data_IF_895571113775
#
_entry.id   IF_895571113775
#
_cell.length_a   1.000
_cell.length_b   1.000
_cell.length_c   1.000
_cell.angle_alpha   90.00
_cell.angle_beta   90.00
_cell.angle_gamma   90.00
#
_symmetry.space_group_name_H-M   'P 1'
#
loop_
_entity.id
_entity.type
_entity.pdbx_description
1 polymer ?
#
# COMPACT_ATOMS: atom_id res chain seq x y z
N UNK A 1 1.23 10.13 27.20
CA UNK A 1 1.20 8.69 26.61
C UNK A 1 2.38 8.08 25.96
N UNK A 2 2.99 6.82 25.89
CA UNK A 2 3.59 6.44 25.31
C UNK A 2 3.49 6.34 24.20
N UNK A 3 4.20 7.00 23.04
CA UNK A 3 4.35 6.74 21.57
C UNK A 3 4.18 5.35 20.84
N UNK A 4 3.30 4.46 19.79
CA UNK A 4 3.82 3.24 19.37
C UNK A 4 4.08 3.30 18.22
N UNK A 5 4.28 2.55 17.45
CA UNK A 5 4.30 2.09 16.01
C UNK A 5 2.69 1.49 15.62
N UNK A 6 2.37 2.31 14.26
CA UNK A 6 0.81 2.40 14.17
C UNK A 6 0.62 1.52 12.62
N UNK A 7 -0.30 0.31 12.68
CA UNK A 7 -0.47 -0.22 11.09
C UNK A 7 -1.77 0.05 10.85
N UNK A 8 -2.55 0.44 11.87
CA UNK A 8 -3.93 0.58 11.77
C UNK A 8 -4.33 2.11 11.50
N UNK A 9 -5.57 2.33 10.68
CA UNK A 9 -6.26 3.58 10.68
C UNK A 9 -5.11 4.75 10.25
N UNK A 10 -5.97 6.23 11.10
CA UNK A 10 -4.59 7.42 11.07
C UNK A 10 -3.47 7.08 12.12
N UNK A 11 -2.31 7.61 11.46
CA UNK A 11 -1.29 7.76 12.36
C UNK A 11 -1.46 9.54 13.22
N UNK A 12 -1.04 9.76 14.29
CA UNK A 12 -0.52 11.22 15.00
C UNK A 12 -0.01 11.10 15.11
N UNK A 13 1.01 12.26 15.47
CA UNK A 13 2.46 12.55 15.70
C UNK A 13 3.01 12.37 16.73
N UNK A 14 1.57 13.02 18.02
CA UNK A 14 1.38 12.79 19.65
C UNK A 14 1.20 11.24 20.12
N UNK A 15 0.65 10.19 19.21
CA UNK A 15 0.63 9.22 19.67
C UNK A 15 1.78 7.66 18.86
N UNK A 16 1.96 8.01 17.73
CA UNK A 16 2.94 7.44 16.77
C UNK A 16 4.31 7.83 16.75
N UNK A 17 5.18 6.83 16.24
CA UNK A 17 5.90 6.75 15.50
C UNK A 17 6.33 7.00 14.26
N UNK A 18 6.30 8.33 13.80
CA UNK A 18 5.97 8.23 12.24
C UNK A 18 7.23 9.13 11.00
N UNK A 19 7.12 8.91 10.08
CA UNK A 19 7.95 9.32 8.98
C UNK A 19 7.25 11.26 9.33
N UNK A 20 8.62 12.15 9.00
CA UNK A 20 8.11 13.13 8.78
C UNK A 20 7.58 13.28 7.51
N UNK A 21 6.84 13.56 7.13
CA UNK A 21 6.25 13.85 5.70
C UNK A 21 6.29 15.74 5.07
N UNK A 22 6.60 16.48 6.10
CA UNK A 22 6.27 17.58 5.41
C UNK A 22 6.63 18.34 4.06
N UNK A 23 8.16 17.91 3.49
CA UNK A 23 8.42 17.92 2.43
C UNK A 23 7.23 17.22 1.13
N UNK A 24 6.51 16.32 1.80
CA UNK A 24 5.53 15.62 0.42
C UNK A 24 4.19 16.75 0.67
N UNK A 25 3.77 17.33 2.27
CA UNK A 25 2.85 18.09 2.45
C UNK A 25 2.93 19.22 1.61
N UNK A 26 4.40 19.80 1.40
CA UNK A 26 4.59 20.74 0.42
C UNK A 26 4.84 20.93 -0.90
N UNK A 27 5.01 19.82 -1.15
CA UNK A 27 5.02 19.27 -2.46
C UNK A 27 3.32 19.03 -3.23
N UNK A 28 2.58 18.90 -1.90
CA UNK A 28 1.07 18.74 -2.59
C UNK A 28 0.49 20.21 -2.06
N UNK A 29 1.02 21.06 -1.56
CA UNK A 29 0.97 22.55 -1.42
C UNK A 29 1.04 23.17 -2.62
N UNK A 30 1.88 22.87 -3.36
CA UNK A 30 2.29 23.68 -4.71
C UNK A 30 1.66 22.98 -5.40
N UNK A 31 0.72 22.31 -5.72
CA UNK A 31 -0.57 21.78 -6.67
C UNK A 31 -1.41 22.42 -6.34
N UNK A 32 -2.19 22.72 -5.42
CA UNK A 32 -3.12 23.39 -4.59
C UNK A 32 -2.58 25.21 -4.79
N UNK A 33 -1.92 25.40 -4.64
CA UNK A 33 -1.42 26.60 -4.89
C UNK A 33 -1.22 26.99 -6.88
N UNK A 34 -1.11 25.99 -7.36
CA UNK A 34 -1.47 26.38 -8.68
C UNK A 34 -2.74 25.84 -9.41
N UNK A 35 -3.89 25.52 -8.40
CA UNK A 35 -5.12 25.72 -8.85
C UNK A 35 -5.22 24.73 -9.56
N UNK A 36 -4.57 22.98 -9.26
CA UNK A 36 -4.54 21.92 -9.85
C UNK A 36 -5.47 20.96 -9.10
N UNK A 37 -6.56 19.90 -9.80
CA UNK A 37 -6.98 19.13 -9.61
C UNK A 37 -6.28 18.09 -9.41
N UNK A 38 -6.61 16.89 -9.32
CA UNK A 38 -5.23 15.83 -9.16
C UNK A 38 -6.18 14.81 -8.19
N UNK A 39 -5.60 13.44 -8.32
CA UNK A 39 -5.77 12.30 -8.07
C UNK A 39 -4.73 11.42 -7.32
N UNK A 40 -4.75 11.37 -5.78
CA UNK A 40 -3.61 11.01 -5.10
C UNK A 40 -4.28 8.95 -5.15
N UNK A 41 -4.03 8.76 -5.97
CA UNK A 41 -4.41 7.07 -6.47
C UNK A 41 -2.71 6.41 -6.04
N UNK A 42 -2.73 5.67 -4.67
CA UNK A 42 -1.75 4.65 -4.00
C UNK A 42 -2.70 3.26 -3.84
N UNK A 43 -1.82 2.50 -3.59
CA UNK A 43 -2.13 1.23 -3.24
C UNK A 43 -2.65 1.28 -1.44
N UNK A 44 -3.47 0.37 -1.20
CA UNK A 44 -3.81 0.29 0.60
C UNK A 44 -3.56 0.41 1.25
N UNK A 45 -3.05 1.09 2.58
CA UNK A 45 -2.34 1.07 3.84
C UNK A 45 -0.73 1.91 3.09
N UNK A 46 -0.97 2.94 1.94
CA UNK A 46 -0.12 3.34 1.54
C UNK A 46 -0.21 4.72 2.20
N UNK A 47 0.00 5.25 3.65
CA UNK A 47 -0.59 6.68 4.17
C UNK A 47 -1.50 7.80 3.36
N UNK A 48 -2.55 7.39 2.58
CA UNK A 48 -3.41 7.99 2.23
C UNK A 48 -4.30 9.11 3.02
N UNK A 49 -4.76 8.39 4.09
CA UNK A 49 -5.33 9.25 4.81
C UNK A 49 -4.36 9.91 5.85
N UNK A 50 -3.54 9.33 6.53
CA UNK A 50 -2.88 10.06 7.16
C UNK A 50 -2.14 11.12 6.61
N UNK A 51 -2.01 11.26 5.02
CA UNK A 51 -1.30 12.71 4.42
C UNK A 51 -2.19 13.38 4.26
N UNK A 52 -3.74 12.80 3.71
CA UNK A 52 -4.70 13.82 4.11
C UNK A 52 -4.91 14.64 5.23
N UNK A 53 -5.35 14.07 6.03
CA UNK A 53 -5.54 14.39 7.56
C UNK A 53 -4.33 15.68 8.39
N UNK A 54 -3.10 15.21 7.59
CA UNK A 54 -1.88 16.25 8.00
C UNK A 54 -1.85 17.31 7.28
N UNK A 55 -2.90 17.14 5.95
CA UNK A 55 -2.64 18.19 4.83
C UNK A 55 -3.65 19.46 5.30
N UNK A 56 -4.70 18.58 5.90
CA UNK A 56 -5.59 19.41 6.24
C UNK A 56 -5.49 20.64 7.80
N UNK A 57 -4.76 19.56 8.37
CA UNK A 57 -4.01 20.15 10.15
C UNK A 57 -3.06 21.23 9.58
N UNK A 58 -2.15 20.77 9.08
CA UNK A 58 -0.78 21.71 8.88
C UNK A 58 -1.57 22.91 7.62
N UNK A 59 -2.44 22.78 6.65
CA UNK A 59 -2.44 24.17 6.13
C UNK A 59 -4.03 24.92 5.92
N UNK A 60 -4.71 24.95 7.48
CA UNK A 60 -6.27 25.53 7.91
C UNK A 60 -6.11 26.26 8.02
N UNK A 61 -4.70 26.97 8.31
CA UNK A 61 -4.41 29.15 8.39
C UNK A 61 -4.52 29.13 6.72
N UNK A 62 -4.28 28.75 6.01
CA UNK A 62 -4.13 29.12 4.61
C UNK A 62 -5.28 28.89 3.55
N UNK A 63 -5.97 28.23 3.77
CA UNK A 63 -7.21 27.24 3.25
C UNK A 63 -8.41 26.97 3.77
N UNK A 64 -9.43 26.85 3.66
CA UNK A 64 -10.88 26.77 4.15
C UNK A 64 -10.98 25.21 3.71
N UNK A 65 -10.61 24.25 4.26
CA UNK A 65 -10.78 22.58 3.72
C UNK A 65 -11.68 22.05 4.30
N UNK A 66 -12.47 21.33 3.25
CA UNK A 66 -13.67 20.60 3.23
C UNK A 66 -13.07 19.31 2.65
N UNK A 67 -13.31 18.02 4.13
CA UNK A 67 -13.00 16.97 3.68
C UNK A 67 -14.05 15.82 3.70
N UNK A 68 -14.52 14.73 2.66
CA UNK A 68 -15.49 14.23 2.77
C UNK A 68 -14.98 12.26 2.64
N UNK A 69 -15.68 11.55 3.46
CA UNK A 69 -14.89 10.48 2.39
C UNK A 69 -16.46 9.51 2.11
N UNK A 70 -16.56 8.84 0.90
CA UNK A 70 -17.35 7.57 0.63
C UNK A 70 -17.25 6.58 1.09
N UNK A 71 -16.46 6.05 2.13
CA UNK A 71 -16.48 5.12 2.73
C UNK A 71 -17.72 4.79 3.53
N UNK A 72 -18.01 3.51 3.37
CA UNK A 72 -19.59 3.41 4.07
C UNK A 72 -20.80 3.67 3.45
N UNK A 73 -20.76 4.30 1.99
CA UNK A 73 -21.82 4.54 2.03
C UNK A 73 -22.56 3.36 0.76
N UNK A 74 -23.86 3.22 1.08
CA UNK A 74 -24.44 1.85 0.54
C UNK A 74 -25.11 2.22 -0.58
N UNK A 75 -25.40 1.40 -1.56
CA UNK A 75 -25.75 1.30 -3.39
C UNK A 75 -26.84 2.47 -3.00
N UNK A 76 -27.88 2.51 -2.34
CA UNK A 76 -28.96 3.27 -2.11
C UNK A 76 -28.43 4.71 -2.41
N UNK A 77 -27.02 5.53 -1.87
CA UNK A 77 -26.71 6.69 -2.02
C UNK A 77 -26.63 6.59 -3.49
N UNK A 78 -26.42 6.14 -4.34
CA UNK A 78 -25.89 6.10 -5.65
C UNK A 78 -27.21 5.99 -6.66
N UNK A 79 -28.66 5.68 -5.85
CA UNK A 79 -29.67 5.27 -7.13
C UNK A 79 -29.96 6.06 -7.92
N UNK A 80 -29.77 7.49 -7.71
CA UNK A 80 -30.83 8.28 -8.25
C UNK A 80 -29.72 9.66 -8.02
N UNK A 81 -29.70 10.92 -8.94
CA UNK A 81 -29.09 12.22 -8.74
C UNK A 81 -29.45 12.83 -7.53
N UNK A 82 -30.96 13.12 -7.09
CA UNK A 82 -31.09 13.78 -5.74
C UNK A 82 -30.39 12.86 -4.54
N UNK A 83 -30.52 11.19 -5.00
CA UNK A 83 -29.99 10.28 -3.56
C UNK A 83 -28.40 11.15 -3.60
N UNK A 84 -28.01 10.81 -4.70
CA UNK A 84 -26.34 11.03 -4.37
C UNK A 84 -25.69 12.25 -4.09
N UNK A 85 -26.36 13.42 -4.92
CA UNK A 85 -26.50 14.71 -4.00
C UNK A 85 -26.95 15.36 -2.14
N UNK A 86 -27.84 14.86 -2.32
CA UNK A 86 -28.35 14.24 -0.74
C UNK A 86 -27.24 13.97 0.22
N UNK A 87 -26.66 13.16 0.13
CA UNK A 87 -25.89 12.42 0.79
C UNK A 87 -24.58 13.06 0.83
N UNK A 88 -23.92 13.98 -0.62
CA UNK A 88 -22.93 14.64 -0.35
C UNK A 88 -23.37 16.38 0.48
N UNK A 89 -24.28 16.26 1.04
CA UNK A 89 -24.72 17.20 1.85
C UNK A 89 -24.65 16.46 2.62
N UNK A 90 -25.19 15.86 3.07
CA UNK A 90 -25.55 15.25 4.74
C UNK A 90 -23.60 15.05 4.94
N UNK A 91 -23.00 14.47 3.88
CA UNK A 91 -21.15 14.68 4.28
C UNK A 91 -20.92 15.90 4.62
N UNK A 92 -20.99 17.09 4.13
CA UNK A 92 -20.48 18.14 3.89
C UNK A 92 -20.67 18.96 5.42
N UNK A 93 -22.38 18.51 6.09
CA UNK A 93 -22.65 18.98 7.00
C UNK A 93 -22.27 18.46 8.31
N UNK A 94 -21.72 16.91 8.30
CA UNK A 94 -20.90 16.15 9.27
C UNK A 94 -19.85 16.76 9.27
N UNK A 95 -19.22 17.61 8.54
CA UNK A 95 -17.95 18.20 8.29
C UNK A 95 -18.03 19.50 9.00
N UNK A 96 -18.69 20.42 8.18
CA UNK A 96 -19.73 21.56 9.13
C UNK A 96 -19.59 21.66 10.58
N UNK A 97 -20.39 20.52 11.04
CA UNK A 97 -21.27 20.55 12.29
C UNK A 97 -19.34 19.95 13.29
N UNK A 98 -19.08 19.31 12.77
CA UNK A 98 -18.05 18.96 13.62
C UNK A 98 -16.55 19.12 13.96
N UNK A 99 -16.35 19.30 12.51
CA UNK A 99 -14.91 20.16 12.56
C UNK A 99 -14.88 21.73 13.07
N UNK A 100 -14.28 22.03 14.03
CA UNK A 100 -14.36 23.35 14.67
C UNK A 100 -13.21 24.62 14.03
N UNK A 101 -12.84 24.13 12.72
CA UNK A 101 -11.95 24.69 11.84
C UNK A 101 -12.81 25.48 11.12
N UNK A 102 -14.43 24.69 10.77
CA UNK A 102 -14.84 25.61 9.15
C UNK A 102 -16.04 26.98 9.82
N UNK A 103 -14.98 27.76 9.53
CA UNK A 103 -15.70 28.75 9.24
C UNK A 103 -16.51 29.34 8.08
N UNK A 104 -18.03 29.21 8.42
CA UNK A 104 -19.06 29.04 7.49
C UNK A 104 -19.81 29.87 8.43
N UNK A 105 -20.90 30.58 7.47
CA UNK A 105 -21.94 31.32 7.97
C UNK A 105 -23.01 30.19 8.48
N UNK A 106 -24.02 30.79 9.13
CA UNK A 106 -25.38 30.13 9.20
C UNK A 106 -26.36 29.86 8.33
N UNK A 107 -25.90 30.67 7.23
CA UNK A 107 -26.62 30.91 6.11
C UNK A 107 -26.58 29.23 5.30
N UNK A 108 -25.04 28.62 4.83
CA UNK A 108 -24.55 27.48 4.55
C UNK A 108 -24.86 26.47 5.62
N UNK A 109 -24.70 26.55 6.80
CA UNK A 109 -24.90 25.82 7.82
C UNK A 109 -26.57 25.00 7.51
N UNK A 110 -27.30 26.04 7.49
CA UNK A 110 -28.72 26.20 7.55
C UNK A 110 -29.07 25.16 5.51
N UNK A 111 -28.64 25.49 5.03
CA UNK A 111 -28.88 25.68 3.84
C UNK A 111 -28.54 23.77 3.23
N UNK A 112 -27.09 23.34 3.69
CA UNK A 112 -26.63 22.60 4.30
C UNK A 112 -27.28 21.59 4.80
N UNK A 113 -27.53 21.36 5.93
CA UNK A 113 -28.50 20.43 6.47
C UNK A 113 -30.09 20.31 6.17
N UNK A 114 -30.44 21.69 5.57
CA UNK A 114 -31.76 21.23 4.79
C UNK A 114 -31.86 20.43 3.60
N UNK A 115 -30.77 20.51 2.85
CA UNK A 115 -30.74 19.69 1.29
C UNK A 115 -30.41 18.13 1.76
N UNK A 116 -29.96 18.00 3.19
CA UNK A 116 -29.31 16.95 3.43
C UNK A 116 -30.68 15.87 4.29
N UNK A 117 -32.26 16.23 4.32
CA UNK A 117 -33.35 15.66 4.92
C UNK A 117 -33.86 14.70 3.32
N UNK A 118 -34.12 13.95 4.35
CA UNK A 118 -34.73 12.85 3.26
C UNK A 118 -36.12 13.20 2.77
N UNK A 119 -35.89 14.09 2.72
CA UNK A 119 -37.59 14.70 1.71
C UNK A 119 -36.77 15.72 0.67
N UNK A 120 -35.76 16.35 0.94
CA UNK A 120 -35.32 17.21 -0.08
C UNK A 120 -34.77 16.19 -1.56
N UNK A 121 -34.65 17.43 -2.75
CA UNK A 121 -34.08 16.64 -3.78
C UNK A 121 -33.28 17.89 -4.43
N UNK A 122 -32.10 18.13 -3.98
CA UNK A 122 -31.25 18.09 -4.33
C UNK A 122 -30.75 17.85 -5.57
N UNK A 123 -30.42 18.52 -6.93
CA UNK A 123 -29.61 17.93 -8.28
C UNK A 123 -28.22 18.73 -8.37
N UNK A 124 -27.72 18.49 -9.52
CA UNK A 124 -26.31 18.33 -9.28
C UNK A 124 -25.88 20.27 -9.78
N UNK A 125 -27.26 20.80 -10.56
CA UNK A 125 -27.02 22.08 -10.34
C UNK A 125 -27.22 22.94 -9.20
N UNK A 126 -28.19 22.20 -8.36
CA UNK A 126 -28.23 22.91 -6.70
C UNK A 126 -27.23 23.20 -6.20
N UNK A 127 -26.59 21.83 -5.93
CA UNK A 127 -25.60 21.08 -5.96
C UNK A 127 -24.13 21.73 -6.22
N UNK A 128 -24.10 22.51 -7.07
CA UNK A 128 -23.30 23.10 -7.68
C UNK A 128 -23.48 24.78 -7.18
N UNK A 129 -24.15 25.12 -7.71
CA UNK A 129 -24.45 26.41 -6.76
C UNK A 129 -24.31 26.98 -5.07
N UNK A 130 -24.66 25.84 -4.70
CA UNK A 130 -23.72 25.79 -3.15
C UNK A 130 -22.73 25.73 -2.81
N UNK A 131 -21.66 25.09 -3.32
CA UNK A 131 -20.66 24.97 -3.96
C UNK A 131 -20.27 26.25 -3.77
N UNK A 132 -20.70 26.79 -5.38
CA UNK A 132 -19.61 28.38 -5.22
C UNK A 132 -20.39 29.35 -4.35
N UNK A 133 -21.59 29.34 -3.70
CA UNK A 133 -21.92 30.12 -2.48
C UNK A 133 -20.71 29.76 -1.62
N UNK A 134 -20.44 27.97 -1.06
CA UNK A 134 -19.26 28.43 0.19
C UNK A 134 -17.89 28.96 -0.05
N UNK A 135 -17.77 28.81 -2.29
CA UNK A 135 -16.40 29.24 -2.18
C UNK A 135 -16.17 30.71 -2.36
N UNK A 136 -17.08 31.22 -2.22
CA UNK A 136 -17.82 33.43 -2.56
C UNK A 136 -17.36 33.70 -1.23
N UNK A 137 -18.79 32.65 -0.01
CA UNK A 137 -18.19 33.38 1.29
C UNK A 137 -17.31 33.44 1.66
N UNK A 138 -16.34 31.96 1.86
CA UNK A 138 -15.23 32.16 2.00
C UNK A 138 -14.11 33.09 2.48
N UNK A 139 -13.43 33.56 3.39
CA UNK A 139 -12.16 34.32 3.28
C UNK A 139 -10.96 33.48 3.58
N UNK A 140 -11.30 32.05 3.01
CA UNK A 140 -10.15 31.53 2.35
C UNK A 140 -9.70 30.83 1.15
N UNK A 141 -8.75 30.41 0.04
CA UNK A 141 -9.28 29.39 -1.10
C UNK A 141 -9.81 28.49 -0.21
N UNK A 142 -10.89 27.66 -1.20
CA UNK A 142 -11.63 26.82 -0.32
C UNK A 142 -10.53 24.99 -1.11
N UNK A 143 -10.67 24.22 -0.33
CA UNK A 143 -9.77 22.78 -0.99
C UNK A 143 -11.06 21.96 -0.98
N UNK A 144 -11.02 21.27 -2.07
CA UNK A 144 -12.10 19.93 -1.57
C UNK A 144 -11.83 18.55 -1.81
N UNK A 145 -11.60 18.03 -0.83
CA UNK A 145 -11.24 16.69 -0.54
C UNK A 145 -12.03 15.38 -0.41
N UNK A 146 -12.11 14.56 -1.59
CA UNK A 146 -12.62 13.73 -1.20
C UNK A 146 -12.48 12.11 -1.49
N UNK A 147 -12.19 11.38 -0.14
CA UNK A 147 -11.42 10.38 -0.23
C UNK A 147 -12.57 8.91 0.19
N UNK A 148 -11.41 7.41 -0.52
CA UNK A 148 -12.50 6.24 -0.86
C UNK A 148 -13.22 6.39 -2.34
N UNK A 149 -12.87 7.61 -3.40
CA UNK A 149 -13.70 7.43 -4.27
C UNK A 149 -13.96 6.33 -5.27
N UNK A 150 -13.33 4.96 -4.58
CA UNK A 150 -13.32 3.52 -5.03
C UNK A 150 -14.64 3.38 -4.97
N UNK A 151 -15.29 3.03 -4.00
CA UNK A 151 -16.40 2.92 -3.69
C UNK A 151 -17.28 3.43 -4.40
N UNK A 152 -17.33 4.41 -5.35
CA UNK A 152 -18.21 5.25 -6.34
C UNK A 152 -17.76 5.15 -7.71
N UNK A 153 -16.76 3.86 -7.59
CA UNK A 153 -16.18 4.25 -9.34
C UNK A 153 -17.04 3.45 -10.14
N UNK A 154 -17.68 2.67 -10.20
CA UNK A 154 -18.67 2.09 -10.98
C UNK A 154 -19.94 2.92 -10.85
N UNK A 155 -20.34 3.62 -10.22
CA UNK A 155 -22.17 4.84 -10.36
C UNK A 155 -21.94 5.43 -11.02
N UNK A 156 -22.75 6.11 -11.76
CA UNK A 156 -22.89 6.96 -13.12
C UNK A 156 -23.54 8.15 -12.37
N UNK A 157 -24.22 8.15 -10.87
CA UNK A 157 -24.29 9.46 -10.68
C UNK A 157 -22.77 10.27 -9.87
N UNK A 158 -21.90 9.52 -9.72
CA UNK A 158 -20.74 9.92 -9.64
C UNK A 158 -19.57 10.48 -10.54
N UNK A 159 -19.93 9.92 -11.74
CA UNK A 159 -19.73 10.22 -12.74
C UNK A 159 -20.04 11.65 -13.21
N UNK A 160 -21.19 11.76 -13.27
CA UNK A 160 -21.92 13.02 -13.49
C UNK A 160 -21.79 14.00 -12.61
N UNK A 161 -21.40 13.85 -11.26
CA UNK A 161 -20.58 14.53 -10.18
C UNK A 161 -19.21 15.15 -10.52
N UNK A 162 -18.63 13.98 -11.09
CA UNK A 162 -17.14 14.36 -11.75
C UNK A 162 -17.34 15.32 -13.02
N UNK A 163 -18.95 15.51 -13.75
CA UNK A 163 -18.24 16.15 -15.08
C UNK A 163 -18.74 17.54 -14.29
N UNK A 164 -19.92 17.98 -13.39
CA UNK A 164 -20.23 19.29 -12.93
C UNK A 164 -18.49 19.14 -12.52
N UNK A 165 -18.28 18.74 -11.49
CA UNK A 165 -16.54 19.26 -10.86
C UNK A 165 -15.83 19.79 -11.63
N UNK A 166 -15.78 19.17 -13.09
CA UNK A 166 -15.02 20.20 -14.13
C UNK A 166 -15.92 20.84 -14.81
N UNK A 167 -16.76 21.12 -14.91
CA UNK A 167 -17.46 22.19 -15.42
C UNK A 167 -17.16 23.51 -14.88
N UNK A 168 -17.16 23.24 -13.42
CA UNK A 168 -16.74 24.48 -12.02
C UNK A 168 -15.33 24.60 -12.38
N UNK A 169 -14.70 23.74 -12.90
CA UNK A 169 -13.44 23.97 -13.12
C UNK A 169 -13.09 24.83 -14.25
N UNK A 170 -13.55 24.69 -15.65
CA UNK A 170 -13.22 25.05 -16.56
C UNK A 170 -14.09 26.60 -16.61
N UNK A 171 -14.78 26.60 -15.65
CA UNK A 171 -15.21 28.21 -15.15
C UNK A 171 -14.75 28.93 -14.49
N UNK A 172 -13.74 28.15 -13.43
CA UNK A 172 -12.57 28.67 -12.63
C UNK A 172 -12.91 30.46 -12.71
N UNK A 173 -12.18 31.27 -14.01
CA UNK A 173 -12.12 32.19 -14.20
C UNK A 173 -13.52 33.32 -14.21
N UNK A 174 -14.28 32.76 -14.34
CA UNK A 174 -15.34 33.64 -14.24
C UNK A 174 -16.53 33.46 -12.94
N UNK A 175 -16.36 32.41 -12.53
CA UNK A 175 -17.22 31.80 -11.73
C UNK A 175 -16.70 31.44 -10.39
N UNK A 176 -17.10 31.68 -9.14
CA UNK A 176 -16.16 31.34 -7.83
C UNK A 176 -16.15 29.42 -7.52
N UNK A 177 -15.19 29.48 -7.32
CA UNK A 177 -14.84 27.51 -7.12
C UNK A 177 -13.85 27.22 -6.49
N UNK A 178 -13.49 26.02 -5.75
CA UNK A 178 -12.28 25.43 -5.30
C UNK A 178 -11.10 26.11 -5.72
N UNK A 179 -10.29 26.53 -5.07
CA UNK A 179 -8.82 26.21 -5.23
C UNK A 179 -8.07 24.98 -5.94
N UNK A 180 -8.49 23.98 -5.84
CA UNK A 180 -8.33 22.56 -5.39
C UNK A 180 -9.37 21.83 -5.09
N UNK A 181 -9.77 20.46 -6.04
CA UNK A 181 -9.98 19.32 -5.65
C UNK A 181 -9.34 18.28 -5.42
N UNK A 182 -9.05 17.51 -4.55
CA UNK A 182 -8.18 15.93 -4.16
C UNK A 182 -9.03 15.26 -3.92
N UNK A 183 -8.83 14.29 -5.22
CA UNK A 183 -9.75 12.85 -5.04
C UNK A 183 -8.71 11.62 -4.97
N UNK A 184 -8.96 11.07 -3.48
CA UNK A 184 -8.25 9.53 -3.07
C UNK A 184 -8.97 8.31 -3.01
N UNK A 185 -7.86 7.64 -3.72
CA UNK A 185 -8.64 6.31 -3.68
C UNK A 185 -7.48 4.93 -4.33
N UNK A 186 -7.61 3.65 -4.56
CA UNK A 186 -6.66 2.55 -5.32
C UNK A 186 -6.64 3.43 -6.89
N UNK A 187 -8.16 3.41 -7.39
CA UNK A 187 -8.27 3.11 -8.78
C UNK A 187 -7.96 4.31 -9.30
N UNK A 188 -7.30 4.22 -10.68
CA UNK A 188 -7.24 5.58 -11.48
C UNK A 188 -8.39 6.02 -11.99
N UNK A 189 -9.11 6.98 -11.45
CA UNK A 189 -10.32 7.24 -12.14
C UNK A 189 -10.56 8.04 -13.72
N UNK A 190 -9.29 7.87 -14.53
CA UNK A 190 -9.57 7.78 -15.21
C UNK A 190 -9.89 6.45 -16.37
N UNK A 191 -9.69 5.44 -15.53
CA UNK A 191 -9.75 4.35 -15.91
C UNK A 191 -10.52 3.35 -15.72
N UNK A 192 -11.94 4.26 -14.53
CA UNK A 192 -13.34 3.76 -13.93
C UNK A 192 -14.36 3.35 -15.09
N UNK A 193 -14.08 3.98 -16.13
CA UNK A 193 -15.18 3.71 -17.12
C UNK A 193 -15.15 2.32 -17.78
N UNK A 194 -14.20 1.44 -17.99
CA UNK A 194 -13.94 -0.18 -18.04
C UNK A 194 -14.95 -1.01 -17.34
N UNK A 195 -15.01 -0.40 -16.21
CA UNK A 195 -16.01 -1.34 -15.03
C UNK A 195 -17.49 -1.44 -15.76
N UNK A 196 -18.13 0.28 -15.38
CA UNK A 196 -19.08 0.03 -15.67
C UNK A 196 -19.91 -0.19 -16.83
N UNK A 197 -18.83 -0.37 -17.57
CA UNK A 197 -19.89 -0.74 -19.14
C UNK A 197 -18.97 -1.87 -19.87
N UNK A 198 -19.34 -3.73 -18.70
CA UNK A 198 -18.97 -4.68 -20.11
C UNK A 198 -20.07 -4.65 -20.75
N UNK A 199 -19.62 -4.40 -22.27
CA UNK A 199 -20.35 -4.58 -23.77
C UNK A 199 -21.04 -3.65 -24.50
N UNK A 200 -20.33 -2.30 -23.99
CA UNK A 200 -20.37 -1.05 -24.95
C UNK A 200 -19.16 -0.76 -25.14
N UNK A 201 -18.15 -0.62 -26.07
CA UNK A 201 -16.97 0.17 -26.63
C UNK A 201 -17.34 1.38 -27.03
N UNK A 202 -17.52 2.63 -25.61
CA UNK A 202 -17.94 3.72 -25.84
C UNK A 202 -16.69 4.62 -25.91
N UNK A 203 -16.21 4.89 -26.86
CA UNK A 203 -14.78 6.24 -26.96
C UNK A 203 -15.19 7.19 -26.13
N UNK A 204 -15.96 7.38 -24.45
CA UNK A 204 -15.80 8.64 -23.91
C UNK A 204 -14.48 8.67 -22.78
N UNK A 205 -13.94 9.56 -23.19
CA UNK A 205 -12.83 9.94 -22.00
C UNK A 205 -13.41 10.76 -20.53
N UNK A 206 -12.58 9.58 -19.88
CA UNK A 206 -13.12 10.34 -18.67
C UNK A 206 -13.47 11.71 -17.82
N UNK A 207 -14.30 12.00 -17.69
CA UNK A 207 -14.88 13.92 -17.28
C UNK A 207 -13.26 14.11 -16.51
N UNK A 208 -12.67 13.17 -15.47
CA UNK A 208 -12.15 13.67 -14.66
C UNK A 208 -10.59 13.59 -15.71
N UNK A 209 -10.38 14.34 -17.57
CA UNK A 209 -9.69 14.41 -17.90
C UNK A 209 -8.60 16.08 -17.37
N UNK A 210 -9.40 16.57 -16.62
CA UNK A 210 -8.82 17.67 -16.16
C UNK A 210 -7.55 17.75 -15.32
N UNK A 211 -7.51 16.07 -14.27
CA UNK A 211 -6.43 15.98 -13.49
C UNK A 211 -4.99 16.26 -13.76
N UNK A 212 -4.13 16.91 -13.12
CA UNK A 212 -3.18 17.15 -12.66
C UNK A 212 -2.44 15.55 -12.56
N UNK A 213 -1.39 15.20 -12.94
CA UNK A 213 -0.50 13.98 -12.94
C UNK A 213 0.28 14.11 -11.54
N UNK A 214 -0.25 13.40 -10.01
CA UNK A 214 0.53 13.31 -9.15
C UNK A 214 1.41 12.39 -8.63
N UNK A 215 2.83 13.08 -8.80
CA UNK A 215 4.14 12.62 -8.89
C UNK A 215 4.86 12.96 -7.37
N UNK A 216 3.85 12.97 -6.21
CA UNK A 216 4.67 13.12 -4.95
C UNK A 216 4.92 11.69 -4.76
N UNK A 217 5.93 11.27 -4.37
CA UNK A 217 5.95 10.14 -3.95
C UNK A 217 6.03 9.54 -2.54
N UNK A 218 5.15 8.65 -2.14
CA UNK A 218 4.88 8.98 -0.71
C UNK A 218 5.60 7.09 -0.05
N UNK A 219 6.45 6.99 -0.71
CA UNK A 219 7.22 5.78 -0.36
C UNK A 219 7.75 6.14 0.68
N UNK A 220 8.64 5.30 1.97
CA UNK A 220 9.60 5.51 3.13
C UNK A 220 10.66 5.79 2.49
N UNK A 221 11.87 6.19 2.28
CA UNK A 221 13.47 6.10 2.01
C UNK A 221 13.50 5.89 2.96
N UNK A 222 15.10 5.38 2.95
CA UNK A 222 15.76 4.75 3.81
C UNK A 222 16.23 6.00 5.05
N UNK A 223 16.44 7.07 4.18
CA UNK A 223 16.55 8.32 5.76
C UNK A 223 15.15 8.86 6.11
N UNK A 224 14.04 8.64 5.90
CA UNK A 224 12.37 8.78 6.25
C UNK A 224 12.44 7.70 7.64
N UNK A 225 13.00 6.53 7.47
CA UNK A 225 12.72 5.55 8.13
C UNK A 225 13.90 5.86 9.73
N UNK A 226 15.11 6.12 9.56
CA UNK A 226 16.12 6.27 10.51
C UNK A 226 15.60 7.04 11.33
N UNK A 227 14.86 8.56 10.31
CA UNK A 227 14.76 9.65 11.18
C UNK A 227 13.11 9.15 12.27
N UNK A 228 11.89 8.72 11.64
CA UNK A 228 11.71 7.74 12.74
C UNK A 228 12.23 6.77 13.70
N UNK A 229 12.91 5.90 13.31
CA UNK A 229 14.03 5.00 14.30
C UNK A 229 14.43 5.91 15.66
N UNK A 230 15.19 7.22 14.85
CA UNK A 230 15.81 8.03 16.14
C UNK A 230 14.83 8.80 17.11
N UNK A 231 13.78 8.45 16.59
CA UNK A 231 12.77 9.44 17.69
C UNK A 231 12.82 8.20 18.27
N UNK A 232 12.23 7.28 18.42
CA UNK A 232 11.96 5.81 18.81
C UNK A 232 12.90 5.31 19.72
N UNK A 233 14.37 5.73 19.32
CA UNK A 233 15.01 5.06 20.10
C UNK A 233 15.66 6.08 20.79
N UNK A 234 15.49 7.52 20.73
CA UNK A 234 15.15 8.45 22.17
C UNK A 234 14.47 8.13 23.31
N UNK A 235 13.44 7.88 22.89
CA UNK A 235 11.90 8.07 23.91
C UNK A 235 12.11 6.45 24.78
N UNK A 236 12.96 5.47 23.79
CA UNK A 236 12.82 4.17 24.76
C UNK A 236 14.59 4.22 25.03
N UNK A 237 14.78 4.36 25.14
CA UNK A 237 16.56 4.39 25.33
C UNK A 237 16.90 2.50 24.56
N UNK A 238 16.89 2.49 23.45
CA UNK A 238 17.30 1.47 22.39
C UNK A 238 18.54 1.21 22.22
N UNK A 239 19.45 0.47 22.17
CA UNK A 239 20.55 0.40 21.82
C UNK A 239 20.66 -0.13 20.05
N UNK A 240 20.37 0.74 19.07
CA UNK A 240 20.40 0.18 17.85
C UNK A 240 21.50 1.09 16.81
N UNK A 241 22.07 0.71 15.72
CA UNK A 241 22.57 0.99 14.35
C UNK A 241 21.16 1.48 13.91
N UNK A 242 21.02 2.61 14.00
CA UNK A 242 20.22 3.43 13.25
C UNK A 242 20.38 3.09 11.62
N UNK A 243 21.07 3.84 10.97
CA UNK A 243 21.14 3.34 9.40
C UNK A 243 20.87 2.25 9.00
N UNK A 244 21.67 1.46 9.61
CA UNK A 244 22.29 0.10 9.40
C UNK A 244 20.74 -0.71 9.53
N UNK A 245 20.03 -0.45 10.61
CA UNK A 245 18.57 -1.22 10.66
C UNK A 245 17.71 -0.38 9.71
N UNK A 246 17.40 0.94 9.38
CA UNK A 246 16.82 1.34 9.01
C UNK A 246 17.12 1.23 7.25
N UNK A 247 17.98 0.86 6.65
CA UNK A 247 18.19 0.35 5.51
C UNK A 247 17.65 -0.80 5.22
N UNK A 248 18.05 -1.83 5.98
CA UNK A 248 17.42 -3.26 6.17
C UNK A 248 15.92 -3.51 6.23
N UNK A 249 15.47 -2.55 6.73
CA UNK A 249 13.82 -2.85 6.70
C UNK A 249 13.47 -1.81 5.32
N UNK A 250 14.52 -1.15 4.80
CA UNK A 250 14.44 -0.61 3.45
C UNK A 250 14.36 -1.74 1.95
N UNK A 251 15.65 -2.34 2.45
CA UNK A 251 15.51 -3.57 1.26
C UNK A 251 14.92 -4.81 1.34
N UNK A 252 13.66 -5.13 2.48
CA UNK A 252 12.70 -5.63 2.14
C UNK A 252 11.50 -5.23 2.10
N UNK A 253 11.07 -4.18 2.39
CA UNK A 253 9.99 -3.20 2.06
C UNK A 253 9.60 -2.79 1.31
N UNK A 254 10.81 -1.57 0.47
CA UNK A 254 10.90 -0.94 -1.06
C UNK A 254 9.97 0.64 0.09
N UNK A 255 10.30 0.33 1.18
CA UNK A 255 9.65 2.02 1.61
C UNK A 255 8.18 1.90 1.62
N UNK A 256 7.86 0.38 1.64
CA UNK A 256 5.92 0.55 1.61
C UNK A 256 5.66 0.50 3.37
N UNK A 257 4.60 2.13 3.43
CA UNK A 257 4.41 2.45 4.86
C UNK A 257 4.10 1.26 5.59
N UNK A 258 2.81 0.60 5.35
CA UNK A 258 2.51 -0.58 6.21
C UNK A 258 3.69 -1.44 6.45
N UNK A 259 4.21 -2.02 5.56
CA UNK A 259 5.13 -3.28 6.05
C UNK A 259 6.32 -2.47 6.87
N UNK A 260 6.88 -0.95 6.31
CA UNK A 260 8.27 -0.31 7.63
C UNK A 260 7.39 -0.54 9.34
N UNK A 261 5.95 -0.04 9.26
CA UNK A 261 5.68 0.09 10.32
C UNK A 261 5.24 -0.83 10.97
N UNK A 262 4.99 -2.30 10.24
CA UNK A 262 4.30 -3.78 10.83
C UNK A 262 5.64 -4.18 11.79
N UNK A 263 6.72 -4.04 10.97
CA UNK A 263 8.19 -4.69 10.62
C UNK A 263 8.69 -4.34 12.28
N UNK A 264 8.68 -2.79 12.19
CA UNK A 264 9.12 -1.74 13.57
C UNK A 264 7.72 -2.35 14.76
N UNK A 265 6.59 -2.68 14.21
CA UNK A 265 5.60 -3.11 15.52
C UNK A 265 6.03 -4.52 15.98
N UNK A 266 6.46 -5.70 15.39
CA UNK A 266 6.57 -6.93 15.66
C UNK A 266 7.86 -6.36 16.32
N UNK A 267 9.03 -6.29 16.02
CA UNK A 267 10.23 -6.03 16.59
C UNK A 267 9.95 -5.21 18.36
N UNK A 268 9.26 -4.52 18.21
CA UNK A 268 9.17 -3.86 19.52
C UNK A 268 8.67 -5.11 20.63
N UNK A 269 7.52 -5.68 20.14
CA UNK A 269 6.70 -6.84 20.65
C UNK A 269 7.50 -7.88 21.12
N UNK A 270 8.54 -8.24 19.87
CA UNK A 270 8.92 -9.45 20.19
C UNK A 270 10.25 -9.02 21.49
N UNK A 271 10.70 -7.81 21.42
CA UNK A 271 11.78 -7.45 22.34
C UNK A 271 11.21 -7.16 24.37
N UNK A 272 10.43 -6.97 24.27
CA UNK A 272 9.22 -6.94 25.10
C UNK A 272 8.46 -8.62 25.93
N UNK A 273 8.47 -8.94 25.16
CA UNK A 273 8.02 -10.85 25.45
C UNK A 273 9.19 -10.83 25.79
N UNK A 274 10.68 -10.71 25.35
CA UNK A 274 11.83 -11.32 25.58
C UNK A 274 12.20 -11.04 26.72
N UNK A 275 11.79 -9.66 27.36
CA UNK A 275 12.25 -8.64 28.78
C UNK A 275 11.33 -9.21 29.30
N UNK A 276 9.68 -9.42 29.62
CA UNK A 276 9.14 -10.39 30.19
C UNK A 276 9.63 -11.91 31.12
N UNK A 277 9.89 -12.56 30.06
CA UNK A 277 10.53 -14.65 30.00
C UNK A 277 11.95 -13.92 30.83
N UNK A 278 12.63 -13.33 31.00
CA UNK A 278 13.61 -12.68 31.56
C UNK A 278 13.59 -12.76 32.72
N UNK A 279 12.35 -12.06 33.28
CA UNK A 279 11.97 -11.53 34.96
C UNK A 279 11.40 -12.83 35.99
N UNK A 280 11.13 -14.08 34.79
CA UNK A 280 10.65 -15.19 35.49
C UNK A 280 11.58 -16.21 35.51
N UNK A 281 12.52 -15.98 35.66
CA UNK A 281 14.16 -16.75 35.52
C UNK A 281 14.79 -16.21 36.69
N UNK A 282 15.35 -16.47 37.95
CA UNK A 282 15.27 -16.33 39.67
C UNK A 282 15.80 -14.51 39.85
N UNK A 283 15.61 -14.37 40.78
CA UNK A 283 16.09 -13.06 41.39
C UNK A 283 17.80 -13.06 41.58
N UNK A 284 18.29 -12.65 41.31
CA UNK A 284 20.05 -12.29 41.36
C UNK A 284 19.75 -10.82 42.23
N UNK A 285 20.03 -10.52 43.35
CA UNK A 285 20.15 -9.61 43.83
C UNK A 285 21.25 -9.23 43.81
N UNK A 286 21.46 -7.65 42.60
CA UNK A 286 22.35 -6.81 43.12
C UNK A 286 22.91 -6.37 41.66
N UNK A 287 22.10 -5.02 41.40
CA UNK A 287 22.39 -4.25 40.67
C UNK A 287 20.94 -2.86 40.48
N UNK A 288 22.49 -1.93 40.99
CA UNK A 288 21.48 -0.58 41.28
C UNK A 288 20.98 0.02 39.77
N UNK A 289 19.92 0.69 39.96
CA UNK A 289 19.97 1.27 38.43
C UNK A 289 19.34 0.70 37.18
N UNK A 290 17.99 0.12 37.26
CA UNK A 290 17.46 -0.58 36.46
C UNK A 290 17.27 0.14 35.52
N UNK A 291 17.83 0.65 34.44
CA UNK A 291 17.12 0.95 33.02
C UNK A 291 17.48 -0.21 32.37
N UNK A 292 16.38 -0.56 31.85
CA UNK A 292 16.32 -1.76 30.80
C UNK A 292 16.40 -1.15 29.64
N UNK A 293 18.01 -1.66 29.14
CA UNK A 293 18.20 -1.44 27.62
C UNK A 293 17.83 -2.47 27.01
N UNK A 294 16.93 -2.17 25.73
CA UNK A 294 16.35 -2.82 24.84
C UNK A 294 17.45 -2.74 23.62
N UNK A 295 17.77 -3.68 22.88
CA UNK A 295 18.30 -3.75 21.82
C UNK A 295 18.05 -4.57 20.64
N UNK A 296 17.74 -3.25 19.44
CA UNK A 296 17.43 -3.92 18.40
C UNK A 296 19.17 -4.32 17.61
N UNK A 297 18.82 -5.34 16.57
CA UNK A 297 20.14 -6.18 16.21
C UNK A 297 19.48 -6.36 14.30
N UNK A 298 20.50 -7.17 13.55
CA UNK A 298 19.81 -7.35 12.51
C UNK A 298 19.04 -8.77 12.26
N UNK A 299 19.21 -9.32 13.34
CA UNK A 299 18.21 -10.75 13.66
C UNK A 299 17.24 -10.14 13.98
N UNK A 300 16.74 -9.63 14.93
CA UNK A 300 15.46 -9.24 15.46
C UNK A 300 14.66 -8.54 13.65
N UNK A 301 15.10 -7.62 13.44
CA UNK A 301 14.74 -7.20 12.18
C UNK A 301 14.18 -8.68 11.44
N UNK A 302 15.05 -9.34 11.05
CA UNK A 302 15.00 -10.49 10.36
C UNK A 302 13.73 -11.93 10.19
N UNK A 303 13.61 -11.63 11.89
CA UNK A 303 13.11 -12.50 12.62
C UNK A 303 11.43 -11.65 12.36
N UNK A 304 11.03 -10.27 12.67
CA UNK A 304 10.38 -9.77 12.40
C UNK A 304 9.22 -10.35 11.22
N UNK A 305 10.31 -10.26 10.04
CA UNK A 305 10.45 -10.28 8.62
C UNK A 305 9.33 -11.46 8.13
N UNK A 306 10.53 -12.70 9.12
CA UNK A 306 10.14 -14.04 8.76
C UNK A 306 8.27 -14.18 9.52
N UNK A 307 8.25 -13.62 10.63
CA UNK A 307 6.68 -13.68 11.02
C UNK A 307 5.71 -12.18 10.34
N UNK A 308 6.40 -11.65 9.88
CA UNK A 308 5.18 -10.70 8.87
C UNK A 308 4.49 -11.53 7.55
N UNK A 309 5.69 -12.36 6.98
CA UNK A 309 5.28 -13.56 5.97
C UNK A 309 4.59 -14.56 6.03
N UNK A 310 4.14 -14.57 7.70
CA UNK A 310 3.20 -15.88 7.77
C UNK A 310 1.76 -15.74 8.71
N UNK A 311 2.21 -13.90 8.25
CA UNK A 311 0.98 -13.54 8.95
C UNK A 311 -0.48 -13.23 7.84
N UNK A 312 -1.43 -13.44 8.55
CA UNK A 312 -3.01 -12.91 7.48
C UNK A 312 -3.13 -11.82 8.11
N UNK A 313 -3.14 -10.70 7.23
CA UNK A 313 -3.38 -9.29 7.24
C UNK A 313 -3.90 -8.86 6.30
N UNK A 314 -4.82 -7.49 6.15
CA UNK A 314 -5.98 -7.02 5.22
C UNK A 314 -4.81 -6.91 4.03
N UNK A 315 -3.19 -6.68 4.10
CA UNK A 315 -2.74 -6.67 2.73
C UNK A 315 -2.74 -7.10 1.53
N UNK A 316 -2.47 -8.11 2.51
CA UNK A 316 -2.12 -9.73 1.41
C UNK A 316 -3.31 -10.63 1.42
N UNK A 317 -4.11 -10.51 1.96
CA UNK A 317 -5.65 -10.72 1.50
C UNK A 317 -5.91 -10.19 0.58
N UNK A 318 -5.88 -8.96 0.17
CA UNK A 318 -6.27 -8.08 -0.63
C UNK A 318 -5.65 -8.16 -1.95
N UNK A 319 -4.54 -8.62 -1.84
CA UNK A 319 -3.01 -8.79 -2.46
C UNK A 319 -3.49 -10.57 -3.25
N UNK A 320 -4.09 -11.35 -2.47
CA UNK A 320 -4.13 -12.62 -3.09
C UNK A 320 -6.02 -12.36 -3.78
N UNK A 321 -6.87 -11.97 -3.12
CA UNK A 321 -8.38 -11.62 -4.26
C UNK A 321 -8.49 -10.61 -5.08
N UNK A 322 -6.77 -9.60 -5.18
CA UNK A 322 -7.41 -9.29 -7.25
C UNK A 322 -6.35 -9.39 -7.54
N UNK A 323 -5.18 -10.75 -7.51
CA UNK A 323 -4.74 -11.93 -7.98
C UNK A 323 -5.41 -12.84 -8.54
N UNK A 324 -6.56 -13.70 -7.69
CA UNK A 324 -7.48 -14.22 -8.09
C UNK A 324 -8.63 -13.44 -9.03
N UNK A 325 -9.08 -12.50 -8.79
CA UNK A 325 -10.05 -11.55 -9.97
C UNK A 325 -9.16 -10.98 -11.28
N UNK A 326 -8.03 -10.88 -11.18
CA UNK A 326 -7.25 -10.58 -12.81
C UNK A 326 -6.21 -11.66 -12.95
N UNK A 327 -6.52 -12.38 -13.88
CA UNK A 327 -5.36 -13.72 -14.53
C UNK A 327 -4.57 -13.09 -15.01
N UNK A 328 -4.52 -11.87 -15.69
CA UNK A 328 -3.17 -11.39 -16.73
C UNK A 328 -2.15 -11.07 -15.79
N UNK A 329 -2.45 -9.78 -14.94
CA UNK A 329 -1.83 -9.50 -13.76
C UNK A 329 -1.11 -10.89 -12.97
N UNK A 330 -1.92 -12.18 -12.48
CA UNK A 330 -0.88 -12.93 -11.72
C UNK A 330 -0.19 -13.65 -12.74
N UNK A 331 -0.71 -13.86 -14.45
CA UNK A 331 0.58 -14.46 -15.29
C UNK A 331 1.79 -13.47 -15.43
N UNK A 332 1.54 -12.67 -15.33
CA UNK A 332 2.77 -11.10 -15.54
C UNK A 332 3.77 -11.66 -13.95
N UNK A 333 3.03 -11.56 -12.64
CA UNK A 333 3.81 -11.57 -11.71
C UNK A 333 4.81 -13.05 -11.98
N UNK A 334 3.56 -13.88 -12.08
CA UNK A 334 4.53 -15.52 -12.49
C UNK A 334 5.56 -16.12 -13.53
N UNK A 335 5.26 -15.03 -14.61
CA UNK A 335 6.54 -14.96 -15.49
C UNK A 335 7.78 -14.38 -15.16
N UNK A 336 7.51 -13.14 -14.44
CA UNK A 336 8.45 -12.65 -13.82
C UNK A 336 9.45 -13.43 -12.53
N UNK A 337 8.70 -14.35 -11.91
CA UNK A 337 8.94 -14.86 -10.55
C UNK A 337 9.61 -16.18 -10.90
N UNK A 338 8.97 -16.89 -11.67
CA UNK A 338 9.55 -17.81 -12.45
C UNK A 338 9.99 -18.02 -13.31
N UNK A 339 9.94 -17.79 -14.59
CA UNK A 339 10.78 -17.65 -15.58
C UNK A 339 11.74 -16.84 -16.18
N UNK A 340 12.17 -15.68 -15.23
CA UNK A 340 13.04 -14.92 -14.80
C UNK A 340 12.68 -13.66 -16.02
N UNK A 341 11.42 -13.83 -16.69
CA UNK A 341 10.88 -12.96 -18.01
C UNK A 341 11.39 -11.69 -17.86
N UNK A 342 12.14 -10.59 -18.50
CA UNK A 342 12.16 -9.67 -18.15
C UNK A 342 11.44 -8.45 -19.65
N UNK A 343 10.12 -8.12 -18.75
CA UNK A 343 8.92 -7.44 -19.76
C UNK A 343 8.94 -6.07 -19.45
N UNK A 344 8.85 -5.83 -20.38
CA UNK A 344 8.75 -4.04 -20.69
C UNK A 344 8.05 -3.60 -20.12
N UNK A 345 8.46 -2.19 -19.28
CA UNK A 345 7.29 -1.36 -18.82
C UNK A 345 6.75 -0.73 -19.77
N UNK A 346 5.39 -0.67 -19.67
CA UNK A 346 4.61 0.15 -20.71
C UNK A 346 3.78 0.49 -19.27
N UNK A 347 2.68 2.21 -19.39
CA UNK A 347 1.61 2.07 -18.44
C UNK A 347 0.22 1.61 -19.45
N UNK A 348 0.25 1.32 -20.21
CA UNK A 348 -0.98 1.63 -21.29
C UNK A 348 -1.23 -0.01 -21.29
N UNK A 349 -0.48 -0.74 -21.06
CA UNK A 349 -0.92 -1.91 -20.37
C UNK A 349 -1.33 -2.27 -19.17
N UNK A 350 -2.87 -3.17 -19.60
CA UNK A 350 -3.86 -2.44 -18.61
C UNK A 350 -3.10 -3.53 -17.09
N UNK A 351 -2.65 -4.86 -17.47
CA UNK A 351 -2.43 -5.64 -16.08
C UNK A 351 -1.38 -5.12 -15.32
N UNK A 352 0.22 -4.36 -16.24
CA UNK A 352 1.20 -3.82 -15.67
C UNK A 352 0.38 -2.77 -14.62
N UNK A 353 -0.55 -1.91 -15.43
CA UNK A 353 -0.71 -0.74 -14.69
C UNK A 353 -1.74 -1.16 -13.36
N UNK A 354 -2.83 -2.25 -13.56
CA UNK A 354 -3.16 -2.21 -12.48
C UNK A 354 -2.07 -2.89 -11.64
N UNK A 355 -1.14 -3.51 -12.02
CA UNK A 355 -0.19 -3.70 -10.55
C UNK A 355 0.98 -2.92 -9.92
N UNK A 356 0.95 -2.11 -11.06
CA UNK A 356 1.60 -1.06 -10.39
C UNK A 356 0.84 0.46 -9.69
N UNK A 357 -0.77 0.30 -9.60
CA UNK A 357 -1.62 0.88 -8.93
C UNK A 357 -1.64 -0.15 -7.51
N UNK A 358 -1.84 -1.11 -7.65
CA UNK A 358 -1.91 -1.98 -6.34
C UNK A 358 -0.62 -2.31 -5.83
N UNK A 359 -0.20 -1.34 -6.33
CA UNK A 359 1.43 -1.80 -5.53
C UNK A 359 2.35 -2.91 -5.35
N UNK A 360 2.02 -3.94 -6.24
CA UNK A 360 2.35 -4.94 -6.79
C UNK A 360 3.89 -5.19 -7.06
N UNK A 361 3.45 -3.97 -8.21
CA UNK A 361 4.68 -3.75 -9.61
C UNK A 361 5.44 -2.73 -9.58
N UNK A 362 6.34 -2.20 -9.80
CA UNK A 362 7.14 -0.83 -10.36
C UNK A 362 7.60 -1.23 -11.84
N UNK A 363 8.18 -0.15 -11.83
CA UNK A 363 9.05 0.05 -13.06
C UNK A 363 10.24 0.62 -12.53
N UNK A 364 11.54 -0.65 -12.58
CA UNK A 364 12.41 -0.63 -12.30
C UNK A 364 13.62 -0.12 -13.74
N UNK A 365 14.15 0.65 -14.12
CA UNK A 365 14.67 0.88 -14.97
C UNK A 365 14.28 0.31 -16.82
N UNK A 366 12.92 0.58 -17.04
CA UNK A 366 12.08 0.46 -18.35
C UNK A 366 11.68 -1.41 -18.09
N UNK A 367 12.16 -2.07 -17.23
CA UNK A 367 10.98 -3.38 -16.99
C UNK A 367 10.41 -3.35 -15.59
N UNK A 368 9.27 -4.40 -16.09
CA UNK A 368 8.26 -4.48 -14.97
C UNK A 368 9.02 -6.06 -13.86
N UNK A 369 8.84 -5.15 -12.10
CA UNK A 369 9.68 -6.04 -10.99
C UNK A 369 8.35 -6.00 -10.09
N UNK A 370 8.48 -6.81 -9.68
CA UNK A 370 7.64 -7.06 -8.21
C UNK A 370 8.41 -5.99 -7.48
N UNK A 371 7.34 -4.92 -6.38
CA UNK A 371 7.77 -3.66 -5.54
C UNK A 371 8.73 -4.15 -4.86
N UNK A 372 8.65 -4.93 -3.89
CA UNK A 372 9.33 -5.19 -2.90
C UNK A 372 9.88 -6.87 -2.56
N UNK A 373 10.78 -7.15 -1.84
CA UNK A 373 11.15 -8.70 -1.09
C UNK A 373 9.89 -9.41 -0.21
N UNK A 374 9.48 -8.45 0.47
CA UNK A 374 7.92 -9.02 1.15
C UNK A 374 6.89 -9.45 0.14
N UNK A 375 6.55 -8.55 -0.86
CA UNK A 375 5.63 -8.77 -2.03
C UNK A 375 5.79 -10.18 -2.75
N UNK A 376 7.43 -10.09 -2.96
CA UNK A 376 8.30 -11.50 -3.50
C UNK A 376 7.93 -12.97 -3.14
N UNK A 377 8.62 -12.60 -1.70
CA UNK A 377 8.77 -13.96 -0.74
C UNK A 377 7.39 -14.53 -0.51
N UNK A 378 5.90 -13.39 -0.41
CA UNK A 378 4.77 -14.06 -0.17
C UNK A 378 4.28 -14.80 -1.19
N UNK A 379 4.38 -14.14 -2.37
CA UNK A 379 4.18 -14.23 -3.83
C UNK A 379 4.61 -16.08 -4.16
N UNK A 380 5.98 -15.77 -3.95
CA UNK A 380 6.61 -17.29 -4.49
C UNK A 380 5.89 -18.20 -3.57
N UNK A 381 5.68 -18.07 -2.08
CA UNK A 381 5.44 -18.90 -0.98
C UNK A 381 3.39 -19.51 -1.33
N UNK A 382 3.47 -18.59 -2.16
CA UNK A 382 1.59 -19.01 -2.44
C UNK A 382 1.57 -20.02 -3.56
N UNK A 383 2.35 -19.42 -4.65
CA UNK A 383 2.55 -20.21 -6.16
C UNK A 383 3.06 -21.53 -5.76
N UNK A 384 3.94 -21.56 -4.60
CA UNK A 384 4.86 -22.82 -4.22
C UNK A 384 3.66 -24.01 -3.06
N UNK A 385 2.86 -23.16 -2.80
CA UNK A 385 1.51 -24.27 -2.19
C UNK A 385 0.68 -24.73 -3.08
N UNK A 386 0.59 -23.90 -3.97
CA UNK A 386 -0.45 -24.35 -4.51
C UNK A 386 0.17 -25.60 -5.54
N UNK A 387 1.08 -25.96 -5.33
CA UNK A 387 1.78 -26.95 -6.31
C UNK A 387 2.84 -28.06 -5.70
N UNK A 388 2.43 -27.87 -4.50
CA UNK A 388 3.19 -28.94 -3.48
C UNK A 388 2.45 -30.62 -3.64
N UNK A 389 0.93 -30.14 -3.37
CA UNK A 389 0.01 -31.42 -3.25
C UNK A 389 0.33 -32.29 -4.49
N UNK A 390 0.60 -31.81 -5.36
CA UNK A 390 0.97 -32.45 -6.98
C UNK A 390 2.49 -32.94 -6.78
N UNK A 391 3.49 -32.79 -6.32
CA UNK A 391 4.91 -32.67 -6.78
C UNK A 391 5.66 -34.02 -6.11
N UNK A 392 5.47 -35.48 -6.58
CA UNK A 392 6.76 -36.16 -5.86
C UNK A 392 8.16 -35.12 -4.94
N UNK A 393 8.59 -34.89 -5.74
CA UNK A 393 9.94 -34.30 -5.57
C UNK A 393 10.25 -33.41 -3.87
N UNK A 394 8.54 -32.82 -3.82
CA UNK A 394 8.53 -32.04 -2.15
C UNK A 394 8.34 -33.41 -1.35
N UNK A 395 8.39 -34.52 -1.24
CA UNK A 395 8.20 -35.41 -0.12
C UNK A 395 9.66 -36.20 0.05
N UNK A 396 10.25 -35.95 -1.07
CA UNK A 396 11.88 -36.32 -1.33
C UNK A 396 12.77 -35.46 -0.30
N UNK A 397 12.39 -34.59 -0.53
CA UNK A 397 13.43 -33.51 -0.09
C UNK A 397 13.31 -33.61 1.39
N UNK A 398 12.00 -33.30 2.15
CA UNK A 398 11.38 -33.70 3.27
C UNK A 398 12.37 -34.66 3.75
N UNK A 399 12.12 -35.82 3.51
CA UNK A 399 13.12 -37.04 3.98
C UNK A 399 14.68 -37.23 4.50
N UNK A 400 15.02 -36.06 3.28
CA UNK A 400 16.75 -35.62 3.30
C UNK A 400 16.82 -34.82 4.10
N UNK A 401 15.98 -34.00 4.54
CA UNK A 401 16.77 -32.69 5.12
C UNK A 401 18.04 -32.36 6.28
N UNK A 402 18.46 -33.59 6.98
CA UNK A 402 18.86 -32.95 7.93
C UNK A 402 20.20 -33.84 7.06
N UNK A 403 20.54 -34.44 5.82
CA UNK A 403 21.70 -34.37 5.13
C UNK A 403 22.92 -33.02 4.58
N UNK A 404 21.40 -32.08 4.34
CA UNK A 404 21.76 -31.18 3.88
C UNK A 404 22.39 -29.60 4.50
N UNK A 405 22.11 -30.13 5.99
CA UNK A 405 22.29 -28.65 6.96
C UNK A 405 23.51 -29.58 7.86
N UNK A 406 25.11 -28.56 7.50
CA UNK A 406 26.33 -29.39 8.38
C UNK A 406 26.33 -28.11 9.27
N UNK A 407 26.47 -28.34 10.65
CA UNK A 407 26.99 -27.27 11.38
C UNK A 407 26.01 -25.50 11.16
N UNK A 408 25.23 -25.85 10.93
CA UNK A 408 24.04 -25.07 10.75
C UNK A 408 24.36 -24.29 9.24
N UNK A 409 24.59 -24.88 8.40
CA UNK A 409 25.28 -24.11 7.16
C UNK A 409 24.63 -25.25 6.46
N UNK A 410 23.65 -24.73 4.80
CA UNK A 410 23.39 -25.27 4.35
C UNK A 410 24.53 -25.59 3.19
N UNK A 411 25.01 -26.59 3.21
CA UNK A 411 25.32 -27.11 1.82
C UNK A 411 24.73 -27.23 0.60
N UNK A 412 24.80 -26.13 -0.55
CA UNK A 412 24.23 -26.14 -1.99
C UNK A 412 24.75 -27.26 -2.56
N UNK A 413 25.54 -27.40 -2.64
CA UNK A 413 26.41 -28.45 -3.75
C UNK A 413 25.64 -29.56 -3.58
N UNK A 414 25.67 -30.07 -2.69
CA UNK A 414 24.84 -31.57 -2.15
C UNK A 414 23.53 -31.47 -2.37
N UNK A 415 22.58 -30.32 -1.93
CA UNK A 415 21.20 -29.61 -2.12
C UNK A 415 21.13 -29.82 -4.16
N UNK A 416 22.04 -29.11 -4.91
CA UNK A 416 22.15 -29.38 -6.42
C UNK A 416 21.93 -30.98 -6.76
N UNK A 417 23.27 -31.71 -6.83
CA UNK A 417 23.69 -33.13 -6.75
C UNK A 417 22.58 -33.46 -6.64
N UNK A 418 21.58 -33.93 -5.49
CA UNK A 418 20.51 -34.53 -4.70
C UNK A 418 19.11 -34.18 -5.60
N UNK A 419 19.34 -32.89 -5.81
CA UNK A 419 17.97 -32.82 -6.73
C UNK A 419 18.04 -32.74 -7.94
N UNK A 420 19.22 -32.76 -8.72
CA UNK A 420 19.46 -33.72 -9.90
C UNK A 420 19.53 -35.10 -9.82
N UNK A 421 19.54 -35.68 -9.04
CA UNK A 421 19.30 -37.36 -8.99
C UNK A 421 18.34 -37.38 -8.70
N UNK A 422 17.29 -36.89 -8.07
CA UNK A 422 15.88 -37.02 -7.91
C UNK A 422 14.50 -36.52 -8.69
N UNK A 423 15.65 -35.71 -9.45
CA UNK A 423 14.80 -34.98 -10.80
C UNK A 423 15.18 -35.98 -11.77
N UNK A 424 15.76 -36.41 -12.19
CA UNK A 424 16.19 -37.46 -12.96
C UNK A 424 15.64 -39.12 -12.68
N UNK A 425 15.85 -39.40 -11.66
CA UNK A 425 14.60 -40.64 -11.32
C UNK A 425 12.95 -40.10 -11.83
N UNK A 426 12.35 -39.41 -11.29
CA UNK A 426 10.95 -38.64 -11.09
C UNK A 426 10.59 -38.63 -12.84
N UNK A 427 11.46 -37.78 -13.49
CA UNK A 427 11.25 -37.12 -14.70
C UNK A 427 11.85 -37.50 -16.34
N UNK A 428 12.84 -38.31 -15.38
CA UNK A 428 13.45 -39.12 -16.92
C UNK A 428 14.29 -37.82 -17.81
N UNK A 429 14.79 -38.68 -18.86
CA UNK A 429 16.05 -37.74 -19.55
C UNK A 429 15.12 -37.09 -20.15
N UNK A 430 14.46 -36.82 -20.82
CA UNK A 430 13.01 -36.40 -21.60
C UNK A 430 13.72 -34.84 -22.54
N UNK A 431 14.06 -35.04 -23.09
CA UNK A 431 15.54 -34.11 -23.84
C UNK A 431 14.45 -32.72 -24.51
N UNK A 432 13.12 -32.76 -23.98
CA UNK A 432 12.10 -32.24 -25.31
C UNK A 432 11.78 -31.03 -24.68
N UNK A 433 11.31 -30.62 -23.49
CA UNK A 433 10.55 -29.93 -22.49
C UNK A 433 10.69 -29.19 -21.31
N UNK A 434 12.50 -29.62 -20.73
CA UNK A 434 12.76 -28.72 -19.67
C UNK A 434 13.01 -27.51 -19.49
N UNK A 435 11.54 -26.64 -19.90
CA UNK A 435 11.34 -24.96 -19.90
C UNK A 435 12.04 -24.56 -18.37
N UNK A 436 12.88 -23.98 -18.58
CA UNK A 436 13.82 -23.51 -17.43
C UNK A 436 12.51 -22.82 -16.33
N UNK A 437 11.87 -22.61 -16.37
CA UNK A 437 10.53 -22.02 -15.78
C UNK A 437 10.65 -23.26 -15.20
N UNK A 438 10.21 -25.12 -15.43
CA UNK A 438 9.14 -25.50 -14.94
C UNK A 438 10.33 -26.37 -13.87
N UNK A 439 12.14 -26.28 -14.41
CA UNK A 439 13.33 -26.92 -13.79
C UNK A 439 13.42 -25.61 -12.42
N UNK A 440 13.25 -24.31 -12.73
CA UNK A 440 13.51 -23.43 -11.62
C UNK A 440 12.09 -23.61 -10.21
N UNK A 441 11.03 -24.44 -10.81
CA UNK A 441 9.76 -24.32 -9.90
C UNK A 441 9.63 -24.92 -9.02
N UNK A 442 10.28 -26.25 -10.12
CA UNK A 442 10.60 -27.76 -9.54
C UNK A 442 11.81 -27.51 -8.13
N UNK A 443 12.97 -26.62 -8.17
CA UNK A 443 14.44 -26.95 -7.65
C UNK A 443 13.69 -25.80 -6.22
N UNK A 444 12.36 -24.65 -6.69
CA UNK A 444 12.70 -24.07 -5.49
C UNK A 444 11.62 -24.34 -4.71
N UNK A 445 10.34 -25.46 -5.24
CA UNK A 445 9.43 -26.59 -4.13
C UNK A 445 10.54 -27.47 -3.55
N UNK A 446 11.51 -27.87 -4.04
CA UNK A 446 12.28 -28.87 -3.63
C UNK A 446 13.38 -28.03 -2.08
N UNK A 447 14.06 -26.99 -2.29
CA UNK A 447 14.75 -26.62 -1.38
C UNK A 447 13.60 -25.87 -0.41
N UNK A 448 12.57 -25.36 -0.94
CA UNK A 448 11.44 -25.26 0.45
C UNK A 448 11.42 -26.05 1.31
N UNK A 449 11.62 -27.63 1.10
CA UNK A 449 11.20 -28.52 1.72
C UNK A 449 12.37 -28.65 3.09
N UNK A 450 13.56 -28.33 2.51
CA UNK A 450 15.14 -28.39 3.06
C UNK A 450 15.24 -27.44 3.94
N UNK A 451 14.90 -25.87 3.57
CA UNK A 451 15.01 -24.88 4.41
C UNK A 451 13.70 -24.56 5.40
N UNK A 452 12.65 -25.46 5.35
CA UNK A 452 11.57 -25.12 5.82
C UNK A 452 11.54 -24.95 7.60
N UNK A 453 11.57 -23.91 7.99
CA UNK A 453 11.69 -23.34 9.60
C UNK A 453 12.80 -23.30 10.14
N UNK A 454 14.05 -23.29 9.23
CA UNK A 454 15.02 -22.77 9.73
C UNK A 454 15.68 -22.03 8.56
N UNK A 455 15.83 -21.37 7.77
CA UNK A 455 15.69 -20.10 6.98
C UNK A 455 15.40 -19.75 5.98
N UNK A 456 15.10 -18.07 5.35
CA UNK A 456 14.55 -17.86 4.49
C UNK A 456 15.83 -17.95 2.86
N UNK A 457 15.03 -18.26 2.11
CA UNK A 457 15.86 -18.22 0.64
C UNK A 457 15.53 -16.58 -0.08
N UNK A 458 16.85 -16.39 -0.58
CA UNK A 458 17.15 -14.79 -1.46
C UNK A 458 17.03 -15.00 -2.85
N UNK A 459 16.14 -14.94 -3.88
CA UNK A 459 15.92 -15.57 -5.50
C UNK A 459 17.81 -15.11 -5.92
N UNK A 460 17.90 -13.60 -5.70
CA UNK A 460 19.38 -12.72 -6.06
C UNK A 460 19.88 -13.77 -6.16
N UNK A 461 20.72 -14.94 -5.21
CA UNK A 461 21.42 -15.56 -5.05
C UNK A 461 21.38 -16.87 -6.59
N UNK A 462 19.90 -17.12 -6.57
CA UNK A 462 19.97 -18.01 -7.87
C UNK A 462 20.61 -17.13 -9.16
N UNK A 463 20.46 -16.17 -8.95
CA UNK A 463 20.80 -15.37 -10.19
C UNK A 463 22.34 -15.09 -10.42
N UNK A 464 22.99 -15.06 -9.22
CA UNK A 464 24.49 -14.59 -9.41
C UNK A 464 24.90 -15.96 -9.49
N UNK A 465 24.52 -16.79 -9.30
CA UNK A 465 25.39 -18.65 -10.04
C UNK A 465 25.00 -18.72 -11.62
N UNK A 466 23.83 -18.33 -12.34
CA UNK A 466 23.96 -17.79 -13.08
C UNK A 466 24.70 -17.21 -14.11
N UNK A 467 25.09 -16.67 -13.63
CA UNK A 467 26.78 -15.70 -14.01
C UNK A 467 28.06 -16.66 -14.47
N UNK A 468 28.27 -17.35 -13.99
CA UNK A 468 29.30 -18.24 -13.36
C UNK A 468 29.51 -19.61 -13.97
N UNK A 469 28.61 -19.83 -14.16
CA UNK A 469 28.79 -21.33 -14.89
C UNK A 469 27.63 -21.84 -15.79
N UNK A 470 27.81 -21.22 -16.86
CA UNK A 470 27.20 -21.50 -18.18
C UNK A 470 28.11 -20.85 -19.43
N UNK A 471 29.61 -21.84 -19.39
CA UNK A 471 30.29 -21.35 -20.47
C UNK A 471 30.63 -23.10 -20.91
#
# INVERSE_FOLDING_TARGET
MRKRFNVDGLCYPDEHYMVNINDRLEQIQTLIDDGKYFVINRARQYGKKTTLHMLAQKFSSEYQIFSISFEGLGNSSYKDEWSFCRKVYGLLYDVIYYEETSEVSDEIRTECYRMSLNDARPDFRTLSNFFSLICKESGKPVVFIIDEVDQAADQESFLDFLGMLRDKYMKRRSRPTFRSVILAGVYDIKNLKLKIRKGQESLYNSPWNIAAKFMVDMSFSPKDIAGMLTEYKDDINVAMDIDAIAQLIYDYTGGYPFLVSRICQLTEEAAAESSMQSVSAAPRLNEASGSRCYKWNKSDILDAVKQLLNEQNTLFDDMGKKLSDSKELDNIIRLILFNGKKIPYSPDEYAINLGVMFGYLKNEDGLVAVSNRIFETRLYNRYLSENITENKLADTASLGRNQFITDGILNMDLVMEKFMIHFTDIYGDSESSFLEEHGRRIFLIYLKQIINGVGNYYIEALATLNKHNLT
#
